data_IF_538654036884
#
_entry.id   IF_538654036884
#
_cell.length_a   1.000
_cell.length_b   1.000
_cell.length_c   1.000
_cell.angle_alpha   90.00
_cell.angle_beta   90.00
_cell.angle_gamma   90.00
#
_symmetry.space_group_name_H-M   'P 1'
#
loop_
_entity.id
_entity.type
_entity.pdbx_description
1 polymer ?
#
# COMPACT_ATOMS: atom_id res chain seq x y z
N UNK A 1 9.52 10.55 -29.25
CA UNK A 1 8.38 10.97 -28.45
C UNK A 1 7.82 9.37 -27.94
N UNK A 2 8.07 9.19 -26.57
CA UNK A 2 7.72 8.20 -25.71
C UNK A 2 6.03 8.05 -26.02
N UNK A 3 5.30 6.91 -26.32
CA UNK A 3 4.04 6.77 -26.82
C UNK A 3 2.87 7.13 -25.67
N UNK A 4 2.15 8.09 -25.91
CA UNK A 4 1.04 8.23 -24.88
C UNK A 4 0.34 6.52 -24.20
N UNK A 5 0.19 6.94 -22.95
CA UNK A 5 -0.79 5.53 -22.45
C UNK A 5 -1.78 5.95 -22.08
N UNK A 6 -2.94 4.97 -21.88
CA UNK A 6 -4.09 4.85 -21.22
C UNK A 6 -3.96 4.29 -20.15
N UNK A 7 -4.19 5.08 -18.87
CA UNK A 7 -3.57 4.37 -17.81
C UNK A 7 -5.31 4.78 -16.72
N UNK A 8 -6.01 3.46 -16.50
CA UNK A 8 -6.58 3.23 -15.44
C UNK A 8 -6.26 3.26 -14.55
N UNK A 9 -6.96 4.64 -13.27
CA UNK A 9 -6.69 4.76 -11.70
C UNK A 9 -7.91 4.20 -11.39
N UNK A 10 -7.53 3.13 -10.60
CA UNK A 10 -8.87 2.21 -9.59
C UNK A 10 -8.13 3.01 -8.30
N UNK A 11 -9.17 3.78 -7.25
CA UNK A 11 -8.84 4.54 -6.25
C UNK A 11 -10.50 5.18 -5.40
N UNK A 12 -9.97 5.48 -4.50
CA UNK A 12 -11.27 6.45 -3.66
C UNK A 12 -11.57 7.41 -4.31
N UNK A 13 -13.20 7.86 -4.42
CA UNK A 13 -13.42 9.35 -4.55
C UNK A 13 -12.58 10.14 -4.70
N UNK A 14 -12.49 10.77 -5.51
CA UNK A 14 -11.15 11.92 -6.16
C UNK A 14 -11.17 12.91 -5.25
N UNK A 15 -12.80 13.38 -5.15
CA UNK A 15 -13.23 14.93 -4.53
C UNK A 15 -12.94 14.72 -3.11
N UNK A 16 -12.54 13.44 -2.27
CA UNK A 16 -12.57 13.42 -0.68
C UNK A 16 -10.68 13.22 -0.25
N UNK A 17 -10.03 13.16 -1.47
CA UNK A 17 -8.38 12.80 -1.43
C UNK A 17 -7.61 14.48 -0.57
N UNK A 18 -6.95 14.40 0.03
CA UNK A 18 -6.17 15.44 0.57
C UNK A 18 -4.80 15.86 -0.53
N UNK A 19 -5.04 16.88 -1.32
CA UNK A 19 -4.02 16.58 -2.54
C UNK A 19 -2.76 17.18 -1.95
N UNK A 20 -2.34 17.54 -1.03
CA UNK A 20 -1.03 18.09 -0.53
C UNK A 20 -0.40 16.55 0.37
N UNK A 21 -1.24 15.31 0.51
CA UNK A 21 -0.21 14.49 0.54
C UNK A 21 -0.67 13.20 -0.04
N UNK A 22 -1.80 12.82 -0.81
CA UNK A 22 -2.22 11.90 -1.48
C UNK A 22 -0.88 11.57 -2.75
N UNK A 23 -0.81 10.02 -2.61
CA UNK A 23 0.85 9.65 -3.31
C UNK A 23 -0.58 9.37 -4.87
N UNK A 24 -1.40 9.21 -5.03
CA UNK A 24 -1.80 8.91 -6.06
C UNK A 24 -2.12 9.65 -6.85
N UNK A 25 -2.61 10.98 -6.20
CA UNK A 25 -2.88 12.17 -6.85
C UNK A 25 -1.53 13.00 -7.78
N UNK A 26 -0.38 13.03 -7.02
CA UNK A 26 1.04 12.86 -7.35
C UNK A 26 1.76 12.40 -8.31
N UNK A 27 1.06 10.89 -8.37
CA UNK A 27 1.68 9.62 -10.12
C UNK A 27 -0.02 10.47 -11.11
N UNK A 28 -1.06 10.77 -10.61
CA UNK A 28 -2.05 11.36 -11.84
C UNK A 28 -1.03 12.18 -12.30
N UNK A 29 -0.66 13.62 -11.37
CA UNK A 29 0.10 14.17 -11.80
C UNK A 29 0.97 14.45 -12.58
N UNK A 30 2.05 13.35 -12.51
CA UNK A 30 3.01 13.06 -13.49
C UNK A 30 2.33 12.64 -14.65
N UNK A 31 1.82 11.52 -14.61
CA UNK A 31 1.07 10.53 -15.64
C UNK A 31 0.89 11.76 -16.66
N UNK A 32 -0.17 12.50 -16.40
CA UNK A 32 -0.49 13.86 -16.98
C UNK A 32 0.19 14.30 -18.12
N UNK A 33 1.69 14.92 -16.61
CA UNK A 33 2.53 15.66 -17.38
C UNK A 33 3.58 15.23 -18.72
N UNK A 34 3.78 13.84 -18.64
CA UNK A 34 4.07 12.94 -19.43
C UNK A 34 3.69 12.92 -20.70
N UNK A 35 2.01 13.61 -20.95
CA UNK A 35 1.18 13.41 -22.35
C UNK A 35 0.42 11.87 -22.03
N UNK A 36 0.25 11.14 -20.60
CA UNK A 36 -1.05 10.20 -20.73
C UNK A 36 -1.89 10.75 -20.21
N UNK A 37 -2.91 9.83 -21.17
CA UNK A 37 -4.45 10.14 -21.20
C UNK A 37 -4.79 9.31 -19.52
N UNK A 38 -5.42 9.57 -18.67
CA UNK A 38 -6.29 9.00 -17.12
C UNK A 38 -7.69 9.07 -17.01
N UNK A 39 -8.16 7.59 -16.52
CA UNK A 39 -9.72 7.66 -16.58
C UNK A 39 -9.23 6.82 -15.24
N UNK A 40 -10.10 7.61 -14.52
CA UNK A 40 -10.54 7.48 -12.89
C UNK A 40 -11.94 6.52 -12.99
N UNK A 41 -11.60 5.40 -12.27
CA UNK A 41 -12.68 4.57 -11.85
C UNK A 41 -12.78 3.95 -10.20
N UNK A 42 -14.25 3.84 -9.54
CA UNK A 42 -13.87 3.24 -8.32
C UNK A 42 -14.20 1.45 -8.53
N UNK A 43 -13.57 0.50 -7.56
CA UNK A 43 -13.74 -0.97 -7.46
C UNK A 43 -15.08 -0.87 -7.13
N UNK A 44 -16.17 -0.59 -7.06
CA UNK A 44 -17.66 -1.05 -6.97
C UNK A 44 -18.07 -0.79 -7.98
N UNK A 45 -17.46 -0.46 -9.34
CA UNK A 45 -18.13 -0.22 -10.69
C UNK A 45 -17.44 -1.04 -11.34
N UNK A 46 -16.32 -2.35 -10.95
CA UNK A 46 -15.42 -3.56 -11.47
C UNK A 46 -16.63 -4.36 -11.48
N UNK A 47 -16.82 -4.97 -12.73
CA UNK A 47 -17.53 -6.57 -13.30
C UNK A 47 -16.73 -7.44 -14.23
N UNK A 48 -16.64 -8.39 -13.87
CA UNK A 48 -15.91 -9.27 -14.88
C UNK A 48 -17.78 -10.18 -15.18
N UNK A 49 -17.23 -10.14 -16.75
CA UNK A 49 -18.14 -10.86 -17.62
C UNK A 49 -17.48 -11.95 -18.74
N UNK A 50 -18.06 -12.79 -18.79
CA UNK A 50 -18.39 -13.58 -20.37
C UNK A 50 -17.90 -12.97 -21.18
N UNK A 51 -17.43 -12.62 -22.32
CA UNK A 51 -17.61 -12.20 -23.79
C UNK A 51 -16.90 -13.35 -25.12
N UNK A 52 -17.08 -13.20 -26.35
CA UNK A 52 -16.95 -13.94 -27.26
C UNK A 52 -15.77 -13.02 -28.30
N UNK A 53 -14.77 -13.44 -27.95
CA UNK A 53 -13.61 -12.91 -28.62
C UNK A 53 -13.58 -13.25 -30.02
N UNK A 54 -13.97 -12.59 -30.93
CA UNK A 54 -14.08 -12.19 -32.95
C UNK A 54 -12.37 -12.49 -32.95
N UNK A 55 -11.24 -12.14 -32.25
CA UNK A 55 -10.07 -12.18 -32.65
C UNK A 55 -9.51 -13.80 -32.34
N UNK A 56 -9.74 -14.57 -30.93
CA UNK A 56 -10.27 -15.87 -30.65
C UNK A 56 -9.93 -17.05 -31.49
N UNK A 57 -11.44 -17.25 -32.65
CA UNK A 57 -11.99 -17.56 -33.50
C UNK A 57 -13.42 -17.92 -32.78
N UNK A 58 -13.85 -17.22 -32.08
CA UNK A 58 -14.76 -17.61 -31.38
C UNK A 58 -15.05 -17.92 -29.90
N UNK A 59 -13.76 -18.15 -29.72
CA UNK A 59 -13.85 -18.79 -27.77
C UNK A 59 -14.08 -17.67 -26.74
N UNK A 60 -14.77 -18.13 -25.97
CA UNK A 60 -15.25 -17.55 -24.69
C UNK A 60 -14.13 -16.76 -23.91
N UNK A 61 -13.94 -15.44 -23.73
CA UNK A 61 -12.86 -15.29 -22.87
C UNK A 61 -13.34 -13.79 -21.60
N UNK A 62 -13.32 -14.25 -20.61
CA UNK A 62 -13.60 -13.63 -19.65
C UNK A 62 -13.04 -12.01 -19.53
N UNK A 63 -13.71 -10.77 -20.08
CA UNK A 63 -13.68 -9.28 -19.87
C UNK A 63 -13.90 -8.69 -18.57
N UNK A 64 -12.73 -7.59 -18.26
CA UNK A 64 -13.41 -7.44 -17.02
C UNK A 64 -13.71 -5.55 -17.09
N UNK A 65 -14.57 -5.29 -17.23
CA UNK A 65 -14.88 -3.78 -17.36
C UNK A 65 -15.70 -3.40 -16.36
N UNK A 66 -15.14 -1.59 -16.10
CA UNK A 66 -15.67 -0.70 -15.39
C UNK A 66 -16.49 0.35 -15.62
N UNK A 67 -17.51 1.01 -14.80
CA UNK A 67 -17.35 2.72 -15.31
C UNK A 67 -16.85 3.20 -14.60
N UNK A 68 -16.54 4.58 -15.43
CA UNK A 68 -15.51 5.62 -15.10
C UNK A 68 -15.93 6.62 -16.04
N UNK A 69 -14.96 7.86 -15.20
CA UNK A 69 -14.67 9.02 -16.15
C UNK A 69 -13.22 9.07 -17.05
N UNK A 70 -13.41 10.02 -17.72
CA UNK A 70 -11.78 10.40 -18.34
C UNK A 70 -11.71 11.86 -17.32
N UNK A 71 -10.81 11.51 -16.72
CA UNK A 71 -9.97 12.88 -15.64
C UNK A 71 -8.82 13.89 -15.91
N UNK A 72 -8.66 14.99 -15.38
CA UNK A 72 -7.67 15.59 -15.93
C UNK A 72 -7.77 16.47 -14.38
N UNK A 73 -6.36 16.46 -13.62
CA UNK A 73 -6.00 16.83 -12.42
C UNK A 73 -5.30 18.20 -12.57
N UNK A 74 -5.33 18.76 -11.72
CA UNK A 74 -4.86 19.82 -11.20
C UNK A 74 -4.77 20.46 -9.60
N UNK A 75 -3.07 20.94 -9.52
CA UNK A 75 -2.89 21.27 -8.22
C UNK A 75 -3.69 22.68 -7.91
N UNK A 76 -4.95 22.08 -7.41
CA UNK A 76 -6.01 23.37 -6.91
C UNK A 76 -6.56 23.14 -5.61
N UNK A 77 -6.93 23.63 -5.10
CA UNK A 77 -7.61 23.03 -3.68
C UNK A 77 -8.90 23.50 -3.73
N UNK A 78 -10.04 22.64 -3.99
CA UNK A 78 -11.78 22.72 -4.33
C UNK A 78 -11.63 22.76 -5.48
N UNK A 79 -11.12 22.67 -6.24
CA UNK A 79 -10.71 21.88 -7.67
C UNK A 79 -10.07 21.41 -8.09
N UNK A 80 -9.61 20.26 -8.03
CA UNK A 80 -8.78 19.45 -8.19
C UNK A 80 -8.38 18.49 -9.28
N UNK A 81 -9.59 17.87 -9.68
CA UNK A 81 -10.09 17.57 -10.91
C UNK A 81 -11.60 18.22 -12.33
N UNK A 82 -11.44 17.72 -12.90
CA UNK A 82 -12.27 17.85 -14.20
C UNK A 82 -12.65 16.28 -14.46
N UNK A 83 -13.90 15.92 -14.43
CA UNK A 83 -14.27 14.61 -14.79
C UNK A 83 -15.45 14.88 -16.66
N UNK A 84 -14.88 14.38 -17.34
CA UNK A 84 -15.64 13.66 -18.44
C UNK A 84 -17.15 12.79 -18.17
N UNK A 85 -17.65 12.52 -19.19
CA UNK A 85 -18.79 12.07 -19.14
C UNK A 85 -18.82 10.52 -18.48
N UNK A 86 -19.57 10.13 -17.89
CA UNK A 86 -19.18 8.09 -17.45
C UNK A 86 -19.29 7.34 -18.82
N UNK A 87 -18.42 6.80 -18.69
CA UNK A 87 -18.45 5.42 -19.48
C UNK A 87 -17.89 4.46 -19.02
N UNK A 88 -18.46 3.55 -19.96
CA UNK A 88 -18.02 2.01 -19.50
C UNK A 88 -16.69 1.82 -20.59
N UNK A 89 -15.61 1.61 -19.42
CA UNK A 89 -14.49 0.78 -20.69
C UNK A 89 -13.82 -0.77 -20.64
N UNK A 90 -13.61 -1.41 -20.92
CA UNK A 90 -12.52 -2.72 -21.05
C UNK A 90 -11.49 -2.15 -20.71
N UNK A 91 -11.02 -2.64 -19.11
CA UNK A 91 -9.81 -2.48 -18.95
C UNK A 91 -8.40 -3.66 -19.31
N UNK A 92 -9.06 -4.44 -19.78
CA UNK A 92 -7.90 -5.45 -20.95
C UNK A 92 -7.82 -4.50 -22.23
N UNK A 93 -8.23 -3.07 -22.41
CA UNK A 93 -7.37 -2.56 -23.14
C UNK A 93 -7.00 -1.33 -23.38
N UNK A 94 -6.66 -1.22 -21.25
CA UNK A 94 -5.75 0.10 -20.74
C UNK A 94 -4.69 -0.89 -21.06
N UNK A 95 -3.23 0.76 -21.11
CA UNK A 95 -1.68 0.16 -20.84
C UNK A 95 -1.69 -0.24 -19.68
N UNK A 96 -1.79 0.51 -18.81
CA UNK A 96 -1.88 0.40 -17.31
C UNK A 96 -3.06 0.46 -16.19
N UNK A 97 -3.23 -0.33 -15.08
CA UNK A 97 -3.65 0.14 -14.00
C UNK A 97 -3.14 0.50 -13.23
N UNK A 98 -3.22 1.35 -12.44
CA UNK A 98 -2.70 1.86 -11.22
C UNK A 98 -4.25 1.24 -10.24
N UNK A 99 -3.48 0.52 -9.64
CA UNK A 99 -4.32 -0.10 -8.63
C UNK A 99 -4.24 0.56 -6.86
N UNK A 100 -4.68 1.41 -6.63
CA UNK A 100 -4.44 2.93 -5.60
C UNK A 100 -5.76 2.74 -4.20
N UNK A 101 -6.67 2.05 -4.92
CA UNK A 101 -7.62 1.52 -3.41
C UNK A 101 -7.26 1.89 -2.51
N UNK A 102 -8.02 2.54 -1.33
CA UNK A 102 -7.23 2.24 0.08
C UNK A 102 -7.54 0.87 0.59
N UNK A 103 -7.07 0.49 2.11
CA UNK A 103 -7.18 -0.34 2.58
C UNK A 103 -9.24 -0.38 2.87
N UNK A 104 -10.21 -1.10 3.41
CA UNK A 104 -9.59 -2.55 4.34
C UNK A 104 -8.97 -3.30 3.54
N UNK A 105 -8.17 -4.01 3.77
CA UNK A 105 -7.41 -5.38 3.40
C UNK A 105 -8.77 -6.85 3.28
N UNK A 106 -9.76 -6.46 2.62
CA UNK A 106 -10.74 -7.54 2.93
C UNK A 106 -11.10 -8.42 1.79
N UNK A 107 -11.71 -9.55 1.97
CA UNK A 107 -12.31 -10.12 0.75
C UNK A 107 -12.89 -9.24 -0.33
N UNK A 108 -13.45 -8.02 -0.30
CA UNK A 108 -13.47 -7.16 -0.95
C UNK A 108 -12.88 -6.99 -2.16
N UNK A 109 -11.37 -6.38 -0.90
CA UNK A 109 -10.27 -5.95 -1.55
C UNK A 109 -9.47 -7.45 -2.38
N UNK A 110 -9.83 -8.91 -1.86
CA UNK A 110 -8.67 -9.63 -2.66
C UNK A 110 -9.49 -9.69 -3.78
N UNK A 111 -11.07 -9.92 -3.90
CA UNK A 111 -11.97 -10.22 -4.77
C UNK A 111 -11.69 -9.12 -6.04
N UNK A 112 -11.34 -7.88 -5.64
CA UNK A 112 -10.86 -7.08 -6.63
C UNK A 112 -9.08 -7.27 -7.37
N UNK A 113 -8.30 -8.01 -6.59
CA UNK A 113 -7.21 -8.44 -6.86
C UNK A 113 -7.33 -9.47 -8.20
N UNK A 114 -8.14 -10.57 -7.93
CA UNK A 114 -8.76 -11.84 -8.45
C UNK A 114 -9.06 -11.62 -10.10
N UNK A 115 -10.24 -10.41 -10.23
CA UNK A 115 -10.70 -9.60 -10.94
C UNK A 115 -9.79 -8.76 -12.33
N UNK A 116 -8.66 -8.31 -11.36
CA UNK A 116 -7.41 -7.67 -12.30
C UNK A 116 -6.99 -8.55 -12.94
N UNK A 117 -6.25 -9.81 -11.93
CA UNK A 117 -5.14 -11.18 -13.10
C UNK A 117 -5.97 -11.43 -14.00
N UNK A 118 -7.14 -11.33 -14.58
CA UNK A 118 -7.96 -11.76 -15.86
C UNK A 118 -7.68 -10.99 -16.69
N UNK A 119 -6.44 -9.68 -16.88
CA UNK A 119 -6.70 -8.33 -17.85
C UNK A 119 -4.64 -8.77 -18.24
N UNK A 120 -4.07 -9.41 -17.36
CA UNK A 120 -2.95 -9.58 -17.17
C UNK A 120 -2.46 -11.02 -18.35
N UNK A 121 -1.04 -10.78 -19.09
CA UNK A 121 -0.48 -9.67 -19.05
C UNK A 121 -0.43 -8.52 -20.06
N UNK A 122 -1.54 -8.52 -20.76
CA UNK A 122 -2.03 -7.71 -21.27
C UNK A 122 -2.06 -6.04 -20.94
N UNK A 123 -2.31 -5.55 -19.84
CA UNK A 123 -2.74 -5.02 -19.17
C UNK A 123 -1.40 -4.80 -17.89
N UNK A 124 -0.28 -3.80 -18.09
CA UNK A 124 0.31 -3.40 -16.76
C UNK A 124 -0.47 -3.27 -15.82
N UNK A 125 -0.70 -3.97 -14.28
CA UNK A 125 -0.98 -3.28 -13.22
C UNK A 125 -0.36 -3.20 -12.09
N UNK A 126 -0.43 -1.98 -11.44
CA UNK A 126 0.96 -1.82 -10.08
C UNK A 126 -0.06 -1.60 -9.02
N UNK A 127 0.27 -2.36 -7.78
CA UNK A 127 1.34 -3.65 -8.15
C UNK A 127 0.73 -4.79 -8.90
N UNK A 128 1.35 -5.93 -8.94
CA UNK A 128 1.31 -7.13 -9.62
C UNK A 128 0.27 -7.55 -8.36
N UNK A 129 -1.40 -7.93 -9.00
CA UNK A 129 -2.63 -8.21 -8.07
C UNK A 129 -2.23 -9.38 -7.30
N UNK A 130 -2.54 -10.82 -7.68
CA UNK A 130 -1.39 -11.64 -7.21
C UNK A 130 -0.51 -11.60 -5.84
N UNK A 131 0.41 -10.97 -6.12
CA UNK A 131 1.31 -10.41 -5.22
C UNK A 131 1.00 -9.46 -3.62
N UNK A 132 0.37 -8.38 -4.52
CA UNK A 132 -0.90 -7.68 -3.33
C UNK A 132 -1.26 -8.70 -2.48
N UNK A 133 -2.44 -9.45 -2.92
CA UNK A 133 -3.14 -10.23 -2.06
C UNK A 133 -2.57 -11.28 -1.48
N UNK A 134 -0.95 -11.83 -1.99
CA UNK A 134 -0.65 -12.82 -0.92
C UNK A 134 0.45 -11.80 -0.07
N UNK A 135 0.55 -10.77 0.11
CA UNK A 135 1.91 -9.75 0.35
C UNK A 135 0.80 -8.99 1.61
N UNK A 136 -0.07 -9.27 2.31
CA UNK A 136 -1.06 -8.68 4.05
C UNK A 136 0.39 -7.93 4.58
N UNK A 137 0.05 -6.79 4.85
CA UNK A 137 1.77 -5.69 5.29
C UNK A 137 2.43 -6.16 6.17
N UNK A 138 1.67 -6.55 7.53
CA UNK A 138 2.03 -7.77 8.30
C UNK A 138 2.19 -9.13 8.44
N UNK A 139 2.12 -9.98 7.37
CA UNK A 139 2.87 -11.18 7.20
C UNK A 139 3.73 -11.24 5.90
N UNK A 140 3.67 -10.38 5.14
CA UNK A 140 4.51 -10.63 4.24
C UNK A 140 5.78 -10.01 5.00
N UNK A 141 6.19 -9.30 6.22
CA UNK A 141 7.51 -9.36 6.67
C UNK A 141 8.03 -10.26 7.62
N UNK A 142 7.45 -10.96 7.88
CA UNK A 142 7.10 -12.76 8.62
C UNK A 142 8.33 -13.71 7.71
N UNK A 143 8.40 -13.37 6.39
CA UNK A 143 9.64 -13.64 5.66
C UNK A 143 10.78 -13.19 5.92
N UNK A 144 11.26 -12.03 6.55
CA UNK A 144 12.31 -11.45 7.04
C UNK A 144 12.69 -11.53 8.43
N UNK A 145 12.42 -12.82 9.55
CA UNK A 145 12.25 -12.77 10.24
C UNK A 145 13.54 -12.22 11.46
N UNK A 146 15.32 -11.86 10.60
CA UNK A 146 16.36 -11.27 11.10
C UNK A 146 16.33 -9.98 11.36
N UNK A 147 14.71 -9.29 10.77
CA UNK A 147 15.18 -7.85 10.14
C UNK A 147 13.23 -7.47 10.90
N UNK A 148 12.71 -8.37 11.83
CA UNK A 148 11.60 -7.68 12.37
C UNK A 148 11.76 -7.77 14.14
N UNK A 149 11.01 -7.30 14.92
CA UNK A 149 11.58 -7.01 16.33
C UNK A 149 10.59 -8.67 17.08
N UNK A 150 10.79 -9.41 17.84
CA UNK A 150 10.83 -10.38 18.38
C UNK A 150 9.05 -10.55 18.31
N UNK A 151 7.90 -11.45 17.08
CA UNK A 151 7.08 -11.17 17.08
C UNK A 151 6.21 -12.61 17.04
N UNK A 152 5.09 -12.62 17.66
CA UNK A 152 4.17 -14.09 17.84
C UNK A 152 2.84 -13.55 16.98
N UNK A 153 2.16 -14.52 16.20
CA UNK A 153 1.12 -14.46 15.38
C UNK A 153 0.16 -15.47 16.28
N UNK A 154 -0.93 -15.75 16.37
CA UNK A 154 -1.72 -16.48 17.34
C UNK A 154 -3.17 -16.07 17.47
N UNK A 155 -3.87 -17.34 17.80
CA UNK A 155 -5.44 -16.78 18.31
C UNK A 155 -4.96 -17.84 20.01
N UNK A 156 -4.20 -18.16 20.14
CA UNK A 156 -3.97 -19.40 21.83
C UNK A 156 -3.60 -17.68 22.49
N UNK A 157 -4.26 -17.58 23.48
CA UNK A 157 -4.36 -16.34 24.66
C UNK A 157 -3.31 -16.83 25.76
N UNK A 158 -2.97 -18.24 25.91
CA UNK A 158 -1.82 -18.64 26.70
C UNK A 158 -0.48 -18.08 25.96
N UNK A 159 -0.48 -18.72 24.88
CA UNK A 159 0.40 -18.01 24.08
C UNK A 159 0.98 -16.41 24.57
N UNK A 160 0.05 -15.92 24.34
CA UNK A 160 -0.15 -14.64 24.03
C UNK A 160 0.41 -14.22 25.57
N UNK A 161 -0.02 -14.76 26.93
CA UNK A 161 0.46 -14.68 28.25
C UNK A 161 2.26 -14.54 28.09
N UNK A 162 2.10 -16.04 27.66
CA UNK A 162 3.74 -16.64 27.46
C UNK A 162 4.87 -15.51 27.03
N UNK A 163 4.01 -15.08 25.85
CA UNK A 163 4.94 -13.82 25.30
C UNK A 163 4.76 -12.65 25.83
N UNK A 164 4.04 -12.21 26.68
CA UNK A 164 4.17 -10.99 27.64
C UNK A 164 4.59 -11.50 28.84
N UNK A 165 4.63 -12.64 29.42
CA UNK A 165 5.95 -12.61 30.47
C UNK A 165 7.38 -12.63 30.29
N UNK A 166 7.49 -12.83 28.79
CA UNK A 166 8.48 -13.35 28.60
C UNK A 166 9.54 -11.55 28.13
N UNK A 167 8.67 -10.87 27.39
CA UNK A 167 8.89 -9.64 26.76
C UNK A 167 8.41 -8.33 27.73
N UNK A 168 7.73 -8.53 28.42
CA UNK A 168 7.15 -7.70 29.45
C UNK A 168 6.14 -6.28 28.63
N UNK A 169 6.80 -5.67 28.16
CA UNK A 169 6.25 -5.02 27.48
C UNK A 169 5.80 -4.75 25.96
N UNK A 170 4.62 -4.73 25.42
CA UNK A 170 4.63 -5.86 24.20
C UNK A 170 3.26 -5.25 23.24
N UNK A 171 3.31 -4.63 21.96
CA UNK A 171 2.12 -4.46 21.14
C UNK A 171 1.18 -5.25 21.20
N UNK A 172 -0.01 -5.42 20.82
CA UNK A 172 -0.49 -5.99 20.60
C UNK A 172 -1.87 -5.30 19.09
N UNK A 173 -1.65 -6.16 18.15
CA UNK A 173 -2.53 -5.31 16.77
C UNK A 173 -3.02 -6.26 15.99
N UNK A 174 -4.17 -6.09 15.13
CA UNK A 174 -4.64 -6.58 13.92
C UNK A 174 -3.83 -7.00 13.02
N UNK A 175 -3.91 -8.53 12.27
CA UNK A 175 -3.29 -8.10 10.89
C UNK A 175 -3.20 -7.67 9.89
N UNK A 176 -4.51 -7.27 9.72
CA UNK A 176 -5.54 -7.12 8.19
C UNK A 176 -5.96 -5.38 8.69
N UNK A 177 -5.77 -4.63 9.76
CA UNK A 177 -6.03 -3.08 10.31
C UNK A 177 -4.80 -2.24 9.48
N UNK A 178 -5.53 -1.22 9.19
CA UNK A 178 -4.62 0.43 8.86
C UNK A 178 -4.39 0.88 9.21
N UNK A 179 -3.85 2.24 9.40
CA UNK A 179 -3.96 3.73 9.96
C UNK A 179 -3.41 3.69 11.49
N UNK A 180 -2.89 2.71 12.07
CA UNK A 180 -2.46 2.51 13.37
C UNK A 180 -4.29 1.49 14.46
N UNK A 181 -5.27 1.64 13.59
CA UNK A 181 -6.73 1.39 14.27
C UNK A 181 -6.31 -0.51 15.24
N UNK A 182 -6.80 -0.31 16.35
CA UNK A 182 -6.62 -1.64 16.66
C UNK A 182 -5.39 -2.13 17.34
N UNK A 183 -4.32 -1.09 17.49
CA UNK A 183 -3.27 -0.94 18.09
C UNK A 183 -3.02 -0.81 19.34
N UNK A 184 -2.07 -1.59 20.45
CA UNK A 184 -2.85 -1.56 21.71
C UNK A 184 -1.08 -1.52 22.22
N UNK A 185 -0.49 -0.75 23.12
CA UNK A 185 0.52 -1.05 24.14
C UNK A 185 0.26 -1.42 25.31
N UNK A 186 0.63 -2.74 25.63
CA UNK A 186 0.51 -3.91 26.74
C UNK A 186 1.50 -3.34 27.79
N UNK A 187 1.20 -2.62 28.78
CA UNK A 187 2.21 -2.50 29.79
C UNK A 187 2.42 -3.81 30.63
N UNK A 188 3.56 -3.78 31.43
CA UNK A 188 3.87 -5.40 32.58
C UNK A 188 2.66 -5.21 33.57
N UNK A 189 1.86 -4.15 33.73
CA UNK A 189 1.20 -3.65 34.79
C UNK A 189 -0.42 -3.31 34.46
N UNK A 190 -0.68 -3.69 32.71
CA UNK A 190 -1.76 -3.61 32.24
C UNK A 190 -2.43 -4.63 32.60
N UNK A 191 -4.06 -4.33 33.57
CA UNK A 191 -4.83 -5.58 33.65
C UNK A 191 -5.79 -5.70 32.41
N UNK A 192 -5.75 -4.80 31.06
CA UNK A 192 -7.07 -4.89 30.05
C UNK A 192 -6.35 -6.06 29.32
N UNK A 193 -5.38 -6.25 28.84
CA UNK A 193 -4.90 -7.80 28.28
C UNK A 193 -6.01 -9.07 28.03
N UNK A 194 -6.62 -9.47 29.91
CA UNK A 194 -8.00 -10.08 29.30
C UNK A 194 -9.32 -9.24 28.17
N UNK A 195 -9.88 -8.53 28.52
CA UNK A 195 -10.58 -7.56 28.40
C UNK A 195 -10.51 -7.54 27.03
N UNK A 196 -9.35 -7.21 26.15
CA UNK A 196 -9.04 -6.75 24.84
C UNK A 196 -9.07 -7.89 24.13
N UNK A 197 -8.64 -8.97 24.54
CA UNK A 197 -8.69 -10.24 24.15
C UNK A 197 -9.66 -10.50 23.59
N UNK A 198 -10.84 -11.11 25.07
CA UNK A 198 -12.14 -11.23 24.68
C UNK A 198 -12.63 -10.49 24.03
N UNK A 199 -12.23 -9.24 24.13
CA UNK A 199 -13.42 -8.55 22.86
C UNK A 199 -12.72 -8.55 21.44
N UNK A 200 -11.94 -8.68 21.04
CA UNK A 200 -11.15 -9.33 19.87
C UNK A 200 -11.92 -10.51 19.16
N UNK A 201 -11.62 -11.59 19.99
CA UNK A 201 -11.87 -12.56 19.53
C UNK A 201 -13.43 -13.16 19.63
N UNK A 202 -14.56 -12.10 20.38
CA UNK A 202 -15.83 -12.21 20.28
C UNK A 202 -16.21 -11.39 18.91
N UNK A 203 -15.55 -10.67 18.00
CA UNK A 203 -15.97 -10.28 16.78
C UNK A 203 -15.00 -10.60 15.79
N UNK A 204 -14.08 -10.89 15.87
CA UNK A 204 -13.34 -11.43 15.14
C UNK A 204 -12.71 -12.93 14.86
N UNK A 205 -12.09 -13.48 13.90
CA UNK A 205 -11.67 -15.20 13.83
C UNK A 205 -10.37 -14.99 13.62
N UNK A 206 -9.96 -13.70 12.79
CA UNK A 206 -8.70 -13.31 13.04
C UNK A 206 -7.23 -13.13 13.82
N UNK A 207 -6.31 -13.90 13.77
CA UNK A 207 -5.13 -13.96 14.60
C UNK A 207 -4.68 -12.54 14.99
N UNK A 208 -4.18 -12.31 16.46
CA UNK A 208 -3.26 -10.93 16.71
C UNK A 208 -2.01 -11.13 16.07
N UNK A 209 -1.44 -10.15 15.87
CA UNK A 209 0.29 -10.38 15.76
C UNK A 209 0.50 -9.25 16.99
N UNK A 210 1.43 -10.27 18.10
CA UNK A 210 1.82 -9.93 19.40
C UNK A 210 3.67 -9.58 18.99
N UNK A 211 3.88 -8.24 19.37
CA UNK A 211 5.27 -7.99 19.21
C UNK A 211 5.68 -7.20 20.45
N UNK A 212 7.30 -7.22 20.63
CA UNK A 212 7.83 -6.46 21.67
C UNK A 212 7.70 -5.24 21.17
N UNK A 213 7.56 -4.30 22.75
CA UNK A 213 7.27 -3.03 22.28
C UNK A 213 8.89 -2.32 21.89
N UNK A 214 8.86 -1.56 20.55
CA UNK A 214 9.88 -0.78 20.29
C UNK A 214 10.01 0.49 21.25
N UNK A 215 11.08 0.83 22.08
CA UNK A 215 10.97 2.40 22.77
C UNK A 215 11.25 3.26 21.62
N UNK A 216 11.86 3.05 20.28
CA UNK A 216 12.53 3.59 19.48
C UNK A 216 11.38 4.38 18.72
N UNK A 217 10.01 4.03 19.06
CA UNK A 217 8.89 4.52 17.98
C UNK A 217 8.52 5.59 18.83
N UNK A 218 9.19 6.45 19.95
CA UNK A 218 8.69 8.06 20.59
C UNK A 218 9.64 8.80 19.71
N UNK A 219 10.74 8.27 18.64
CA UNK A 219 11.44 8.95 18.23
C UNK A 219 10.98 9.11 16.61
N UNK A 220 10.33 7.72 16.64
CA UNK A 220 9.72 8.17 15.34
C UNK A 220 9.35 6.91 14.68
N UNK A 221 8.36 6.51 13.59
CA UNK A 221 8.20 5.24 13.27
C UNK A 221 8.93 5.65 11.36
N UNK A 222 10.02 5.27 10.59
CA UNK A 222 10.08 5.76 9.77
C UNK A 222 9.39 4.89 8.74
N UNK A 223 8.94 5.92 7.40
CA UNK A 223 8.19 5.19 6.11
C UNK A 223 9.75 5.16 5.48
N UNK A 224 9.75 4.24 4.87
CA UNK A 224 10.93 4.61 3.45
C UNK A 224 10.07 4.07 1.86
N UNK A 225 10.33 4.42 1.28
CA UNK A 225 9.65 4.57 0.03
C UNK A 225 10.88 3.77 -0.88
N UNK A 226 10.11 2.23 -1.81
CA UNK A 226 11.44 2.21 -2.69
C UNK A 226 10.27 1.52 -4.10
N UNK A 227 10.97 1.85 -4.59
CA UNK A 227 10.67 1.96 -6.19
C UNK A 227 11.33 0.43 -6.77
N UNK A 228 11.04 -0.78 -7.81
CA UNK A 228 11.31 -1.44 -7.96
C UNK A 228 12.31 -2.46 -6.91
N UNK A 229 12.72 -2.92 -6.05
CA UNK A 229 13.40 -2.93 -4.82
C UNK A 229 14.34 -2.12 -4.51
N UNK A 230 14.46 -0.82 -4.86
CA UNK A 230 15.35 -0.06 -4.59
C UNK A 230 14.37 1.45 -3.73
N UNK A 231 15.54 1.46 -2.66
CA UNK A 231 15.23 2.71 -1.62
C UNK A 231 15.55 3.98 -2.44
N UNK A 232 14.08 5.06 -2.33
CA UNK A 232 14.73 6.43 -3.21
C UNK A 232 14.03 7.42 -2.18
N UNK A 233 13.29 7.67 -0.68
CA UNK A 233 13.53 8.36 0.16
C UNK A 233 12.73 7.68 1.33
N UNK A 234 12.61 8.74 2.37
CA UNK A 234 12.49 7.95 3.85
C UNK A 234 11.67 9.41 4.38
N UNK A 235 10.22 9.38 5.14
CA UNK A 235 10.33 10.14 6.27
C UNK A 235 10.25 9.80 7.68
N UNK A 236 9.87 10.47 8.57
CA UNK A 236 9.74 9.64 9.86
C UNK A 236 8.63 10.12 10.71
N UNK A 237 8.03 9.74 11.00
CA UNK A 237 6.39 9.85 11.14
C UNK A 237 6.64 9.62 13.11
N UNK A 238 6.83 11.03 13.93
CA UNK A 238 7.07 11.49 15.16
C UNK A 238 5.35 11.34 15.72
N UNK A 239 5.39 10.23 16.45
CA UNK A 239 4.09 10.40 17.40
C UNK A 239 3.63 11.59 17.75
N UNK A 240 2.27 11.90 18.10
CA UNK A 240 1.76 12.64 19.31
C UNK A 240 2.19 12.67 20.62
N UNK A 241 2.31 13.52 21.91
CA UNK A 241 2.59 13.07 22.74
C UNK A 241 1.44 12.56 23.38
N UNK A 242 1.70 11.45 24.61
CA UNK A 242 0.71 10.01 24.64
C UNK A 242 0.29 9.38 23.91
N UNK A 243 0.06 9.33 22.39
CA UNK A 243 0.01 8.83 21.61
C UNK A 243 0.94 7.28 21.37
N UNK A 244 0.72 6.26 21.37
CA UNK A 244 1.55 5.04 20.89
C UNK A 244 1.77 4.93 19.82
N UNK A 245 0.87 5.33 18.89
CA UNK A 245 1.03 5.53 17.15
C UNK A 245 1.27 6.42 16.46
N UNK A 246 2.33 6.46 15.58
CA UNK A 246 2.74 7.31 14.74
C UNK A 246 2.21 7.72 13.40
N UNK A 247 1.51 6.71 13.01
CA UNK A 247 0.26 7.44 11.42
C UNK A 247 0.31 8.63 11.33
N UNK A 248 0.05 8.98 10.33
CA UNK A 248 0.14 10.17 10.07
C UNK A 248 -1.95 10.72 10.12
N UNK A 249 -2.67 9.76 9.90
CA UNK A 249 -3.88 9.49 10.14
C UNK A 249 -4.42 9.61 11.32
N UNK A 250 -3.33 9.77 12.21
CA UNK A 250 -4.06 9.68 14.14
C UNK A 250 -3.60 10.75 14.80
N UNK A 251 -2.22 11.73 13.85
CA UNK A 251 -1.74 13.03 14.37
C UNK A 251 -0.03 13.03 14.69
N UNK A 252 0.38 11.49 13.46
CA UNK A 252 1.86 11.68 13.87
C UNK A 252 2.20 12.58 12.63
N UNK A 253 3.26 13.55 13.26
CA UNK A 253 4.09 14.48 12.31
C UNK A 253 4.94 14.22 11.37
N UNK A 254 4.78 14.40 10.28
CA UNK A 254 5.91 13.77 9.60
C UNK A 254 7.36 14.91 9.67
N UNK A 255 8.48 14.38 9.67
CA UNK A 255 9.50 15.18 9.69
C UNK A 255 10.27 14.06 8.79
N UNK A 256 11.49 15.16 8.41
CA UNK A 256 12.83 14.81 7.16
C UNK A 256 13.73 13.68 7.81
N UNK A 257 13.68 12.93 7.23
CA UNK A 257 14.29 11.45 7.46
C UNK A 257 15.85 10.86 6.51
N UNK A 258 16.92 11.29 6.72
CA UNK A 258 18.05 10.31 5.36
C UNK A 258 17.66 9.19 5.97
N UNK A 259 18.15 7.95 4.88
CA UNK A 259 18.54 7.10 5.09
C UNK A 259 19.84 6.00 5.65
N UNK A 260 19.63 5.62 6.84
CA UNK A 260 20.80 4.86 7.63
C UNK A 260 21.46 4.38 7.03
N UNK A 261 22.72 3.43 7.49
CA UNK A 261 23.17 2.38 6.54
C UNK A 261 21.89 1.19 6.84
N UNK A 262 21.39 0.76 8.31
CA UNK A 262 20.50 0.01 9.02
C UNK A 262 18.96 -0.03 7.81
N UNK A 263 18.58 1.04 7.68
CA UNK A 263 17.84 0.96 6.39
C UNK A 263 18.12 0.39 5.01
N UNK A 264 19.44 0.88 4.79
CA UNK A 264 19.73 0.39 3.33
C UNK A 264 19.98 -1.38 3.56
N UNK A 265 20.76 -1.65 4.79
CA UNK A 265 20.99 -3.01 4.84
C UNK A 265 18.91 -3.62 4.80
N UNK A 266 18.48 -3.32 5.25
CA UNK A 266 16.89 -3.92 5.36
C UNK A 266 16.55 -4.00 3.74
N UNK A 267 16.36 -2.71 3.28
CA UNK A 267 16.42 -2.57 1.96
C UNK A 267 16.86 -3.60 0.73
N UNK A 268 17.95 -3.96 0.93
CA UNK A 268 18.72 -4.75 0.28
C UNK A 268 18.86 -6.19 0.40
N UNK A 269 18.14 -6.23 1.37
CA UNK A 269 17.67 -7.64 2.03
C UNK A 269 16.06 -8.16 1.44
N UNK A 270 15.14 -6.99 1.26
CA UNK A 270 13.93 -7.35 0.99
C UNK A 270 13.59 -7.20 -0.22
N UNK A 271 14.31 -6.22 -1.03
CA UNK A 271 14.34 -5.65 -2.64
C UNK A 271 14.18 -6.79 -3.48
N UNK A 272 14.91 -7.96 -3.50
CA UNK A 272 14.97 -9.05 -4.69
C UNK A 272 14.00 -9.45 -4.47
N UNK A 273 13.03 -9.72 -3.17
CA UNK A 273 12.09 -10.63 -3.20
C UNK A 273 10.42 -9.52 -3.53
N UNK A 274 10.82 -8.47 -4.02
CA UNK A 274 9.32 -7.50 -4.22
C UNK A 274 9.98 -7.31 -5.38
N UNK A 275 10.60 -7.06 -6.16
CA UNK A 275 10.84 -6.96 -7.63
C UNK A 275 10.88 -8.73 -8.31
N UNK A 276 11.09 -9.55 -7.94
CA UNK A 276 10.62 -10.63 -8.15
C UNK A 276 8.87 -10.72 -8.38
N UNK A 277 8.58 -10.15 -7.23
CA UNK A 277 6.62 -10.43 -6.89
C UNK A 277 6.16 -9.68 -8.13
N UNK A 278 6.91 -8.23 -8.91
CA UNK A 278 6.35 -7.32 -9.34
C UNK A 278 5.93 -6.31 -7.92
N UNK A 279 6.41 -6.14 -7.31
CA UNK A 279 5.99 -4.66 -6.52
C UNK A 279 6.52 -3.46 -6.64
N UNK A 280 6.26 -2.86 -7.92
CA UNK A 280 6.82 -1.83 -8.18
C UNK A 280 7.04 -0.89 -7.01
N UNK A 281 5.55 -0.62 -6.28
CA UNK A 281 5.85 0.70 -5.31
C UNK A 281 5.34 0.47 -4.06
N UNK A 282 6.53 0.24 -3.27
CA UNK A 282 6.41 -0.29 -1.98
C UNK A 282 7.07 0.73 -0.52
N UNK A 283 5.79 0.93 0.17
CA UNK A 283 6.53 1.67 1.26
C UNK A 283 6.80 0.70 2.72
N UNK A 284 7.66 0.40 3.24
CA UNK A 284 8.19 -0.02 4.36
C UNK A 284 8.30 0.53 5.62
N UNK A 285 7.93 0.33 6.68
CA UNK A 285 7.84 0.95 8.44
C UNK A 285 9.15 0.25 9.25
N UNK A 286 10.02 1.16 9.45
CA UNK A 286 10.91 0.99 9.94
C UNK A 286 10.89 1.91 11.76
N UNK A 287 11.07 0.65 12.67
CA UNK A 287 11.09 1.40 14.00
C UNK A 287 12.36 0.96 14.69
N UNK A 288 13.65 2.29 15.00
CA UNK A 288 14.70 1.78 15.20
C UNK A 288 15.23 0.82 14.14
N UNK A 289 16.09 -0.38 14.66
CA UNK A 289 16.90 -1.32 13.62
C UNK A 289 15.42 -2.18 13.28
N UNK A 290 14.37 -2.59 13.20
CA UNK A 290 13.20 -3.49 13.12
C UNK A 290 12.37 -2.75 11.69
N UNK A 291 12.11 -3.84 10.74
CA UNK A 291 11.17 -3.63 9.96
C UNK A 291 9.49 -4.40 10.24
N UNK A 292 8.84 -3.32 10.42
CA UNK A 292 7.74 -3.97 11.39
C UNK A 292 6.55 -4.15 9.91
N UNK A 293 6.39 -3.22 8.86
CA UNK A 293 5.71 -3.62 7.69
C UNK A 293 5.96 -3.50 6.56
N UNK A 294 5.46 -4.09 5.41
CA UNK A 294 5.65 -3.85 4.15
C UNK A 294 4.38 -3.83 3.46
N UNK A 295 4.30 -2.05 3.12
CA UNK A 295 3.45 -1.99 2.18
C UNK A 295 3.16 -1.87 0.81
N UNK A 296 2.37 -2.66 0.24
CA UNK A 296 1.93 -3.18 -1.08
C UNK A 296 0.93 -2.72 -1.81
N UNK A 297 0.07 -2.06 -0.87
CA UNK A 297 -1.57 -1.65 -0.84
C UNK A 297 -1.55 -0.47 -1.78
N UNK A 298 -1.89 0.77 -0.87
CA UNK A 298 -1.76 1.84 -1.17
C UNK A 298 -0.57 2.60 -0.10
N UNK A 299 0.81 2.35 -0.57
CA UNK A 299 1.45 3.10 0.37
C UNK A 299 1.52 4.81 -0.01
N UNK A 300 1.75 5.55 1.13
CA UNK A 300 1.93 7.42 1.05
C UNK A 300 3.38 7.59 1.78
N UNK A 301 3.48 9.06 1.07
CA UNK A 301 4.65 9.69 1.31
C UNK A 301 5.71 10.31 0.98
N UNK A 302 4.94 10.20 -0.66
CA UNK A 302 5.34 10.67 -1.84
C UNK A 302 5.88 12.57 -1.67
N UNK A 303 4.50 12.63 -1.31
CA UNK A 303 4.70 14.39 -1.31
C UNK A 303 5.21 15.31 -0.10
N UNK A 304 5.21 14.64 1.04
CA UNK A 304 6.15 14.47 2.06
C UNK A 304 7.46 14.20 1.75
N UNK A 305 8.37 13.37 1.26
CA UNK A 305 9.17 13.13 0.87
C UNK A 305 9.90 14.26 -0.11
N UNK A 306 9.12 14.86 -0.96
CA UNK A 306 8.78 15.87 -2.17
C UNK A 306 9.61 16.82 -1.67
N UNK A 307 8.37 17.45 -0.61
CA UNK A 307 8.27 18.49 0.04
C UNK A 307 10.02 18.91 1.31
N UNK A 308 10.44 17.92 1.63
CA UNK A 308 11.33 17.60 2.52
C UNK A 308 12.66 17.32 1.75
N UNK A 309 13.12 17.32 0.84
CA UNK A 309 14.16 16.43 0.17
C UNK A 309 14.51 16.66 -1.25
N UNK A 310 13.13 17.62 -1.71
CA UNK A 310 12.99 17.86 -3.17
C UNK A 310 13.27 16.34 -4.01
N UNK A 311 13.22 15.24 -3.63
CA UNK A 311 13.12 13.93 -4.18
C UNK A 311 11.78 13.89 -4.91
N UNK A 312 11.36 13.36 -6.16
CA UNK A 312 10.26 13.37 -6.93
C UNK A 312 10.02 11.81 -7.12
N UNK A 313 9.87 10.84 -6.76
CA UNK A 313 9.49 9.56 -6.56
C UNK A 313 8.43 9.17 -7.19
N UNK A 314 7.69 10.04 -7.42
CA UNK A 314 6.54 9.63 -8.68
C UNK A 314 7.24 9.47 -10.16
N UNK A 315 8.36 10.49 -10.37
CA UNK A 315 8.76 10.22 -11.47
C UNK A 315 9.71 8.94 -12.04
N UNK A 316 10.04 8.44 -10.39
CA UNK A 316 10.91 6.88 -10.90
C UNK A 316 9.91 6.28 -10.69
N UNK A 317 8.46 6.05 -10.32
CA UNK A 317 7.63 4.66 -10.62
C UNK A 317 7.42 4.90 -12.04
N UNK A 318 6.67 6.31 -12.62
CA UNK A 318 6.54 6.16 -13.92
C UNK A 318 7.75 5.61 -15.30
N UNK A 319 8.73 6.26 -14.64
CA UNK A 319 10.30 5.79 -15.39
C UNK A 319 10.09 3.71 -15.70
N UNK A 320 9.79 3.57 -14.56
CA UNK A 320 9.75 1.96 -14.30
C UNK A 320 8.39 1.63 -14.81
N UNK A 321 7.20 2.49 -15.14
CA UNK A 321 6.35 1.57 -15.26
C UNK A 321 6.23 2.02 -17.37
N UNK A 322 7.06 2.82 -17.71
CA UNK A 322 7.21 3.04 -19.13
C UNK A 322 8.14 2.21 -19.54
N UNK A 323 8.96 1.51 -18.84
CA UNK A 323 10.14 0.47 -19.75
C UNK A 323 9.15 -0.70 -19.68
N UNK A 324 7.83 -1.00 -18.35
CA UNK A 324 7.33 -2.08 -18.31
C UNK A 324 7.05 -2.59 -19.58
N UNK A 325 6.22 -1.41 -19.64
CA UNK A 325 4.92 -1.20 -20.74
C UNK A 325 5.76 -1.23 -22.30
N UNK A 326 7.37 -0.79 -22.31
CA UNK A 326 7.34 -0.35 -23.58
C UNK A 326 7.57 -2.37 -24.30
N UNK A 327 7.61 -2.21 -25.51
CA UNK A 327 7.16 -3.55 -26.45
C UNK A 327 8.88 -4.05 -26.11
N UNK A 328 9.10 -5.68 -25.72
CA UNK A 328 10.26 -5.84 -25.33
C UNK A 328 10.84 -6.09 -27.18
N UNK A 329 11.43 -5.49 -27.40
CA UNK A 329 11.94 -5.46 -29.04
C UNK A 329 12.67 -6.78 -29.30
#
# INVERSE_FOLDING_TARGET
MARSLQVAVQMDPIDSINIDGDSTFALMLEAQSRGHTLWHYEVRHMALKEGVSRVTGGKREERLFARGHSVKVVRRHGAHFEFGPMETRDLGGMDVVLMRQDPPFDMAYITATHMLEHIQPGTLIVNDPAAVRNAPEKILVTHFPDLMPPTLITWDVEAIRAFRAEYKDIIVKPLYGNGGAGVFRIKPDDENLASLLEMHFARSREPLMIQRYEAAVRQGDKRIILVDGEPLGAINRVPAAGEARSNMHVGGRPERSPLTARDLEICAAIGPALRDQGLIFVGIDVIGDYLTEINVTSPTGLQEIARFDGVHIEKAIWDRIEEKVAPIG
#
